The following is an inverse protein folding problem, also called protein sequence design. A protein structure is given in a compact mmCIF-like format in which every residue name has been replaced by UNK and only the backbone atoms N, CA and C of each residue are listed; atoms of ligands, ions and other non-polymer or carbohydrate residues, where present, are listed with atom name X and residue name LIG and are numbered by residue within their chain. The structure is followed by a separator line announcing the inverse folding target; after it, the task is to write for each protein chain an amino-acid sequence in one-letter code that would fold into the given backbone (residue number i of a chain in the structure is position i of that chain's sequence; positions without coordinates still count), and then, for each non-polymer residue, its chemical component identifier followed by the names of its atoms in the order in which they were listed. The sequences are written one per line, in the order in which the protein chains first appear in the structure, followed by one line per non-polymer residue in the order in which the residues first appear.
data_IF_606115050547
#
_entry.id   IF_606115050547
#
_cell.length_a   1.000
_cell.length_b   1.000
_cell.length_c   1.000
_cell.angle_alpha   90.00
_cell.angle_beta   90.00
_cell.angle_gamma   90.00
#
_symmetry.space_group_name_H-M   'P 1'
#
loop_
_entity.id
_entity.type
_entity.pdbx_description
1 polymer ?
#
# COMPACT_ATOMS: atom_id res chain seq x y z
N UNK A 1 -31.64 29.02 -60.45
CA UNK A 1 -30.56 27.61 -59.68
C UNK A 1 -30.07 27.75 -58.26
N UNK A 2 -30.91 26.66 -57.33
CA UNK A 2 -30.04 27.32 -55.89
C UNK A 2 -29.25 26.02 -55.81
N UNK A 3 -27.99 26.43 -55.42
CA UNK A 3 -26.87 25.17 -54.98
C UNK A 3 -26.94 24.67 -53.23
N UNK A 4 -27.47 23.75 -53.04
CA UNK A 4 -27.91 23.39 -51.64
C UNK A 4 -26.12 22.66 -50.92
N UNK A 5 -25.88 23.46 -50.22
CA UNK A 5 -24.30 22.90 -49.69
C UNK A 5 -25.22 21.91 -48.59
N UNK A 6 -24.97 20.90 -48.35
CA UNK A 6 -25.35 19.64 -47.25
C UNK A 6 -23.63 19.69 -46.48
N UNK A 7 -23.65 20.42 -45.31
CA UNK A 7 -22.87 20.33 -44.52
C UNK A 7 -23.05 18.94 -43.43
N UNK A 8 -22.08 17.95 -44.06
CA UNK A 8 -21.81 16.82 -42.96
C UNK A 8 -21.11 17.26 -41.80
N UNK A 9 -21.54 17.11 -40.68
CA UNK A 9 -21.62 17.30 -39.64
C UNK A 9 -20.61 15.96 -38.80
N UNK A 10 -19.19 15.70 -39.18
CA UNK A 10 -18.60 14.50 -38.61
C UNK A 10 -18.90 14.73 -37.33
N UNK A 11 -20.01 13.98 -36.44
CA UNK A 11 -19.13 14.07 -35.32
C UNK A 11 -18.39 12.93 -34.85
N UNK A 12 -17.29 13.13 -34.89
CA UNK A 12 -15.89 12.33 -34.57
C UNK A 12 -16.48 11.72 -32.45
N UNK A 13 -16.82 10.88 -32.60
CA UNK A 13 -17.30 10.10 -31.39
C UNK A 13 -15.55 9.82 -30.95
N UNK A 14 -14.89 11.07 -30.23
CA UNK A 14 -13.71 10.11 -29.15
C UNK A 14 -14.33 9.57 -28.13
N UNK A 15 -14.45 8.54 -28.47
CA UNK A 15 -14.03 6.75 -27.41
C UNK A 15 -13.06 7.27 -26.47
N UNK A 16 -12.99 8.36 -25.43
CA UNK A 16 -12.16 8.17 -24.72
C UNK A 16 -12.07 6.78 -23.65
N UNK A 17 -11.31 6.06 -23.71
CA UNK A 17 -11.22 4.74 -23.61
C UNK A 17 -10.83 4.90 -21.85
N UNK A 18 -11.43 5.59 -20.92
CA UNK A 18 -10.82 5.62 -19.67
C UNK A 18 -10.69 4.22 -18.90
N UNK A 19 -9.16 3.74 -19.06
CA UNK A 19 -8.36 2.92 -18.42
C UNK A 19 -8.87 2.77 -16.94
N UNK A 20 -9.98 2.17 -16.57
CA UNK A 20 -9.76 2.08 -15.27
C UNK A 20 -8.65 1.43 -14.62
N UNK A 21 -7.58 2.40 -14.38
CA UNK A 21 -6.47 1.87 -13.54
C UNK A 21 -7.09 1.98 -11.75
N UNK A 22 -7.10 0.61 -11.49
CA UNK A 22 -7.44 -0.01 -10.40
C UNK A 22 -6.25 0.49 -9.18
N UNK A 23 -6.22 2.05 -9.60
CA UNK A 23 -5.39 2.72 -8.55
C UNK A 23 -5.87 2.86 -7.31
N UNK A 24 -5.05 2.25 -6.34
CA UNK A 24 -4.91 2.46 -4.90
C UNK A 24 -5.75 4.20 -4.86
N UNK A 25 -6.71 4.71 -4.08
CA UNK A 25 -7.38 5.89 -3.98
C UNK A 25 -6.40 5.81 -2.30
N UNK A 26 -5.59 7.06 -2.27
CA UNK A 26 -4.91 8.07 -0.99
C UNK A 26 -5.94 8.91 -0.73
N UNK A 27 -6.74 8.87 0.52
CA UNK A 27 -7.67 9.65 0.90
C UNK A 27 -6.56 10.24 1.85
N UNK A 28 -6.27 10.98 2.09
CA UNK A 28 -6.13 12.34 3.01
C UNK A 28 -6.70 12.76 3.89
N UNK A 29 -7.14 12.58 4.95
CA UNK A 29 -8.13 13.28 6.12
C UNK A 29 -7.31 14.24 6.97
N UNK A 30 -7.46 15.50 6.55
CA UNK A 30 -6.41 16.73 6.80
C UNK A 30 -6.51 16.67 8.88
N UNK A 31 -7.58 15.77 9.24
CA UNK A 31 -8.04 15.47 10.88
C UNK A 31 -6.96 14.62 11.62
N UNK A 32 -5.98 13.53 10.68
CA UNK A 32 -5.89 12.40 11.51
C UNK A 32 -4.01 12.13 10.25
N UNK A 33 -3.34 11.91 10.72
CA UNK A 33 -1.90 11.69 10.32
C UNK A 33 -1.73 10.94 9.70
N UNK A 34 -2.88 9.64 9.53
CA UNK A 34 -3.29 8.34 8.89
C UNK A 34 -3.40 8.67 7.35
N UNK A 35 -2.36 8.11 6.84
CA UNK A 35 -2.92 7.68 4.92
C UNK A 35 -3.74 6.54 5.04
N UNK A 36 -4.66 6.98 4.38
CA UNK A 36 -5.46 6.08 4.16
C UNK A 36 -5.49 5.31 2.54
N UNK A 37 -4.92 3.95 2.61
CA UNK A 37 -4.42 2.89 1.92
C UNK A 37 -5.65 1.86 1.26
N UNK A 38 -6.52 2.13 0.54
CA UNK A 38 -7.43 1.04 0.29
C UNK A 38 -8.09 1.23 -0.67
N UNK A 39 -8.46 -0.37 -1.41
CA UNK A 39 -9.45 0.15 -2.20
C UNK A 39 -11.18 -0.67 -1.44
N UNK A 40 -11.46 0.45 -1.70
CA UNK A 40 -12.37 0.70 -0.48
C UNK A 40 -13.79 -0.33 -0.67
N UNK A 41 -13.92 -1.22 -1.97
CA UNK A 41 -14.71 -2.96 -2.50
C UNK A 41 -14.14 -3.30 -1.93
N UNK A 42 -12.41 -3.92 -1.73
CA UNK A 42 -12.28 -5.39 -1.80
C UNK A 42 -12.14 -5.33 -0.29
N UNK A 43 -11.40 -4.50 0.35
CA UNK A 43 -11.05 -5.18 1.76
C UNK A 43 -12.39 -4.60 2.66
N UNK A 44 -13.55 -5.05 2.65
CA UNK A 44 -14.67 -5.24 3.53
C UNK A 44 -14.24 -4.87 5.35
N UNK A 45 -13.24 -5.66 5.49
CA UNK A 45 -13.00 -5.98 7.10
C UNK A 45 -11.58 -5.92 6.85
N UNK A 46 -10.41 -5.35 6.04
CA UNK A 46 -9.24 -5.23 6.51
C UNK A 46 -8.83 -3.60 5.91
N UNK A 47 -8.04 -2.97 6.92
CA UNK A 47 -7.86 -1.47 6.75
C UNK A 47 -6.34 -1.38 6.72
N UNK A 48 -6.16 -0.70 6.08
CA UNK A 48 -4.35 -0.56 5.81
C UNK A 48 -4.55 1.07 5.68
N UNK A 49 -3.12 1.35 6.32
CA UNK A 49 -2.94 2.57 6.81
C UNK A 49 -1.42 2.69 7.04
N UNK A 50 -1.00 3.94 5.86
CA UNK A 50 0.44 4.31 6.76
C UNK A 50 0.31 5.49 7.62
N UNK A 51 1.25 4.79 8.86
CA UNK A 51 1.63 5.64 9.86
C UNK A 51 2.65 6.84 9.76
N UNK A 52 2.46 7.94 10.34
CA UNK A 52 3.87 8.62 10.80
C UNK A 52 4.34 8.15 11.78
N UNK A 53 5.89 8.00 11.24
CA UNK A 53 7.10 7.38 12.22
C UNK A 53 7.15 8.31 13.36
N UNK A 54 6.64 9.59 12.85
CA UNK A 54 7.27 10.35 13.93
C UNK A 54 6.25 10.78 15.40
N UNK A 55 4.84 10.37 15.16
CA UNK A 55 4.00 10.06 16.24
C UNK A 55 4.58 9.38 17.34
N UNK A 56 4.33 9.77 18.32
CA UNK A 56 4.63 9.15 19.55
C UNK A 56 3.94 8.48 19.83
N UNK A 57 2.53 8.07 19.57
CA UNK A 57 2.00 6.48 19.66
C UNK A 57 2.75 5.52 18.74
N UNK A 58 3.21 5.83 17.41
CA UNK A 58 3.52 4.62 16.64
C UNK A 58 5.37 4.78 17.10
N UNK A 59 6.15 5.75 18.04
CA UNK A 59 7.21 5.42 18.36
C UNK A 59 7.20 3.85 19.47
N UNK A 60 6.24 3.92 20.15
CA UNK A 60 6.20 2.67 21.32
C UNK A 60 6.24 1.43 19.82
N UNK A 61 5.64 1.59 18.90
CA UNK A 61 5.56 0.41 18.23
C UNK A 61 6.93 0.38 17.22
N UNK A 62 7.53 1.54 16.85
CA UNK A 62 9.14 1.20 16.10
C UNK A 62 10.18 0.91 17.14
N UNK A 63 9.87 0.90 18.51
CA UNK A 63 10.81 0.55 19.97
C UNK A 63 10.73 -1.64 19.52
N UNK A 64 9.33 -1.61 19.39
CA UNK A 64 9.12 -3.24 19.84
C UNK A 64 10.26 -3.91 18.10
N UNK A 65 10.60 -3.50 16.89
CA UNK A 65 11.55 -3.84 16.17
C UNK A 65 12.99 -3.13 16.70
N UNK A 66 13.33 -2.58 17.46
CA UNK A 66 14.63 -2.30 17.59
C UNK A 66 15.42 -0.89 16.81
N UNK A 67 16.88 -1.09 17.95
CA UNK A 67 16.96 -0.01 17.16
C UNK A 67 17.93 0.07 15.91
N UNK A 68 18.99 -0.39 16.11
CA UNK A 68 19.97 -1.48 15.09
C UNK A 68 18.89 -2.82 13.54
N UNK A 69 18.03 -1.78 13.14
CA UNK A 69 17.55 -2.45 11.98
C UNK A 69 18.71 -2.27 10.77
N UNK A 70 18.83 -3.95 10.64
CA UNK A 70 19.13 -3.88 8.84
C UNK A 70 17.98 -3.33 8.08
N UNK A 71 18.53 -2.78 6.63
CA UNK A 71 17.83 -2.88 5.36
C UNK A 71 16.60 -3.96 5.19
N UNK A 72 15.34 -3.41 4.78
CA UNK A 72 14.50 -4.18 4.58
C UNK A 72 13.07 -4.10 5.32
N UNK A 73 12.20 -4.86 5.12
CA UNK A 73 10.91 -4.96 5.48
C UNK A 73 10.53 -6.11 7.12
N UNK A 74 10.19 -5.91 7.79
CA UNK A 74 9.81 -6.55 9.43
C UNK A 74 8.41 -6.23 9.59
N UNK A 75 7.88 -7.45 9.77
CA UNK A 75 6.08 -7.67 10.63
C UNK A 75 6.14 -7.51 11.79
N UNK A 76 5.51 -6.69 13.05
CA UNK A 76 5.36 -6.55 14.27
C UNK A 76 3.24 -7.32 13.91
N UNK A 77 3.02 -8.79 14.69
CA UNK A 77 1.80 -9.12 14.84
C UNK A 77 1.36 -8.69 16.01
N UNK A 78 0.51 -7.82 16.52
CA UNK A 78 -0.27 -7.69 17.46
C UNK A 78 -1.99 -7.52 17.74
N UNK A 79 -2.75 -8.91 18.15
CA UNK A 79 -3.73 -9.59 18.07
C UNK A 79 -4.26 -9.37 16.93
N UNK A 80 -5.43 -8.47 16.56
CA UNK A 80 -5.78 -7.87 14.94
C UNK A 80 -5.26 -7.19 14.39
N UNK A 81 -3.82 -6.75 14.96
CA UNK A 81 -3.26 -5.57 14.44
C UNK A 81 -2.06 -6.18 13.87
N UNK A 82 -1.42 -5.79 12.25
CA UNK A 82 0.25 -6.29 11.86
C UNK A 82 0.38 -4.90 11.34
N UNK A 83 1.80 -4.16 12.09
CA UNK A 83 2.48 -3.34 11.49
C UNK A 83 3.40 -4.17 10.65
N UNK A 84 3.73 -3.16 9.54
CA UNK A 84 4.86 -3.08 8.60
C UNK A 84 5.90 -2.21 8.43
N UNK A 85 7.14 -2.93 9.14
CA UNK A 85 8.16 -1.36 8.91
C UNK A 85 8.75 -1.88 8.25
N UNK A 86 9.61 -0.63 7.14
CA UNK A 86 9.95 -0.65 5.85
C UNK A 86 11.27 0.24 6.46
N UNK A 87 12.41 -0.22 6.40
CA UNK A 87 13.96 0.23 6.50
C UNK A 87 14.45 0.52 6.00
N UNK A 88 14.87 1.76 4.94
CA UNK A 88 15.57 2.26 4.07
C UNK A 88 16.69 2.80 4.10
N UNK A 89 17.97 2.14 3.75
CA UNK A 89 19.33 2.75 4.24
C UNK A 89 19.89 3.24 2.78
N UNK A 90 19.93 1.94 2.09
CA UNK A 90 20.67 2.31 0.81
C UNK A 90 19.52 1.97 -0.65
N UNK A 91 18.27 1.14 -0.45
CA UNK A 91 17.41 1.13 -1.25
C UNK A 91 16.11 1.93 -1.29
N UNK A 92 15.55 2.72 -2.60
CA UNK A 92 14.59 3.26 -2.19
C UNK A 92 13.38 2.20 -2.32
N UNK A 93 12.46 1.94 -1.69
CA UNK A 93 11.48 1.74 -1.49
C UNK A 93 10.08 2.34 -2.18
N UNK A 94 9.24 2.35 -3.41
CA UNK A 94 8.06 3.02 -3.64
C UNK A 94 7.28 2.03 -3.87
N UNK A 95 5.90 2.53 -4.93
CA UNK A 95 4.99 2.56 -5.47
C UNK A 95 4.34 1.37 -4.82
N UNK A 96 4.33 1.24 -2.96
CA UNK A 96 3.53 0.56 -2.75
C UNK A 96 1.98 -0.13 -2.95
N UNK A 97 1.48 -0.88 -3.12
CA UNK A 97 0.39 -1.50 -3.05
C UNK A 97 -0.39 -2.71 -2.26
N UNK A 98 -1.41 -2.78 -1.70
CA UNK A 98 -1.81 -4.08 -1.53
C UNK A 98 -3.07 -4.75 -1.87
N UNK A 99 -2.82 -5.72 -1.96
CA UNK A 99 -4.24 -6.47 -2.40
C UNK A 99 -4.59 -8.21 -1.73
N UNK A 100 -5.68 -8.20 -1.76
CA UNK A 100 -6.42 -9.35 -0.95
C UNK A 100 -6.70 -10.21 -1.88
N UNK A 101 -6.43 -11.31 -1.19
CA UNK A 101 -7.24 -12.60 -2.24
C UNK A 101 -8.07 -13.06 -0.83
N UNK A 102 -9.33 -12.98 -0.82
CA UNK A 102 -10.25 -13.19 0.06
C UNK A 102 -10.38 -14.92 0.25
N UNK A 103 -10.20 -15.58 -1.07
CA UNK A 103 -10.68 -17.26 -0.68
C UNK A 103 -9.59 -17.91 -0.53
N UNK A 104 -8.33 -17.52 -0.38
CA UNK A 104 -6.63 -17.82 -0.07
C UNK A 104 -6.62 -17.21 0.77
N UNK A 105 -6.66 -15.96 1.82
CA UNK A 105 -6.85 -15.26 2.82
C UNK A 105 -5.38 -15.08 2.81
N UNK A 106 -4.97 -14.68 1.57
CA UNK A 106 -3.70 -14.10 1.64
C UNK A 106 -3.51 -12.60 1.16
N UNK A 107 -2.58 -11.75 2.06
CA UNK A 107 -2.83 -10.55 1.80
C UNK A 107 -1.54 -9.81 1.00
N UNK A 108 -1.16 -9.44 0.14
CA UNK A 108 0.02 -9.02 -0.84
C UNK A 108 0.57 -7.94 -0.42
N UNK A 109 1.56 -7.59 -0.22
CA UNK A 109 2.24 -5.91 -0.04
C UNK A 109 3.07 -6.54 -1.38
N UNK A 110 2.92 -5.38 -2.44
CA UNK A 110 3.81 -5.38 -3.52
C UNK A 110 4.31 -3.64 -3.38
N UNK A 111 5.56 -3.35 -3.93
CA UNK A 111 6.56 -2.52 -4.23
C UNK A 111 7.88 -2.60 -5.17
N UNK A 112 8.17 -1.61 -5.11
CA UNK A 112 9.63 -1.39 -5.96
C UNK A 112 10.88 -1.34 -5.19
N UNK A 113 12.03 -1.79 -5.58
CA UNK A 113 12.89 -1.08 -4.86
C UNK A 113 13.55 -0.51 -6.59
N UNK A 114 14.66 0.56 -5.95
CA UNK A 114 16.13 0.95 -6.67
C UNK A 114 17.12 1.37 -6.18
N UNK A 115 18.16 1.01 -6.51
CA UNK A 115 19.25 1.20 -5.39
C UNK A 115 19.13 2.95 -5.22
N UNK A 116 19.70 3.90 -4.39
CA UNK A 116 19.85 5.12 -4.37
C UNK A 116 20.25 5.37 -3.09
N UNK A 117 20.87 6.20 -2.79
CA UNK A 117 21.34 7.43 -1.80
C UNK A 117 19.96 7.59 -0.66
N UNK A 118 19.38 7.26 -0.12
CA UNK A 118 18.73 7.43 0.97
C UNK A 118 18.82 7.20 2.40
N UNK A 119 18.74 8.34 2.81
CA UNK A 119 19.36 8.08 4.34
C UNK A 119 18.21 7.96 5.14
N UNK A 120 18.36 6.63 5.92
CA UNK A 120 17.81 6.41 7.54
C UNK A 120 15.82 6.59 7.22
N UNK A 121 14.81 6.07 5.99
CA UNK A 121 14.24 6.75 6.03
C UNK A 121 13.20 5.36 6.43
N UNK A 122 12.29 5.67 7.27
CA UNK A 122 11.49 4.55 7.49
C UNK A 122 10.15 4.62 6.83
N UNK A 123 9.21 3.52 6.57
CA UNK A 123 7.68 3.81 6.25
C UNK A 123 7.19 2.42 7.25
N UNK A 124 5.95 3.23 8.16
CA UNK A 124 5.54 2.25 8.62
C UNK A 124 3.65 2.09 8.34
N UNK A 125 3.38 0.78 8.28
CA UNK A 125 1.77 0.48 7.56
C UNK A 125 1.46 -0.47 9.07
N UNK A 126 -0.13 0.18 9.04
CA UNK A 126 -0.70 -1.04 9.92
C UNK A 126 -1.85 -1.32 10.00
N UNK A 127 -1.77 -2.72 9.14
CA UNK A 127 -3.10 -3.46 8.96
C UNK A 127 -4.42 -3.98 9.96
N UNK A 128 -5.49 -3.31 10.31
CA UNK A 128 -6.29 -3.90 10.92
C UNK A 128 -7.46 -4.58 10.48
N UNK A 129 -7.63 -5.61 11.12
CA UNK A 129 -8.36 -6.85 10.75
C UNK A 129 -9.47 -6.53 11.76
N UNK A 130 -10.79 -5.92 11.27
CA UNK A 130 -12.26 -6.47 12.02
C UNK A 130 -12.50 -7.90 12.61
N UNK A 131 -12.04 -8.82 11.95
CA UNK A 131 -12.29 -10.32 12.78
C UNK A 131 -10.86 -10.92 12.80
N UNK A 132 -10.74 -11.68 13.76
CA UNK A 132 -9.60 -12.39 13.92
C UNK A 132 -9.42 -13.40 12.45
N UNK A 133 -7.79 -13.36 12.26
CA UNK A 133 -7.75 -14.58 11.23
C UNK A 133 -8.18 -14.30 10.00
N UNK A 134 -8.75 -12.23 9.81
CA UNK A 134 -9.02 -12.45 8.29
C UNK A 134 -7.78 -12.69 7.18
N UNK A 135 -6.82 -12.42 7.30
CA UNK A 135 -5.88 -13.09 6.58
C UNK A 135 -5.28 -14.52 7.41
N UNK A 136 -3.95 -15.45 6.62
CA UNK A 136 -3.42 -16.50 7.14
C UNK A 136 -2.37 -15.96 6.70
N UNK A 137 -2.02 -15.43 5.41
CA UNK A 137 -0.60 -15.16 5.09
C UNK A 137 -0.11 -13.64 4.47
N UNK A 138 1.05 -13.13 4.99
CA UNK A 138 0.94 -11.89 4.42
C UNK A 138 2.40 -12.34 3.53
N UNK A 139 2.38 -11.70 2.14
CA UNK A 139 2.91 -12.09 1.13
C UNK A 139 3.65 -10.93 0.69
N UNK A 140 5.34 -10.59 0.58
CA UNK A 140 5.96 -9.91 0.07
C UNK A 140 6.15 -9.84 -1.70
N UNK A 141 6.18 -9.02 -2.47
CA UNK A 141 6.43 -9.04 -3.92
C UNK A 141 7.17 -7.96 -4.22
N UNK A 142 8.65 -7.99 -4.28
CA UNK A 142 9.22 -7.06 -4.93
C UNK A 142 10.08 -6.67 -6.40
N UNK A 143 9.25 -5.67 -7.01
CA UNK A 143 9.77 -5.56 -8.57
C UNK A 143 9.08 -6.91 -8.60
N UNK A 144 7.73 -7.51 -9.02
CA UNK A 144 7.16 -8.87 -9.50
C UNK A 144 7.24 -10.12 -9.19
N UNK A 145 8.47 -9.86 -8.22
CA UNK A 145 9.00 -11.76 -7.86
C UNK A 145 8.93 -11.28 -6.43
N UNK A 146 8.75 -12.70 -5.54
CA UNK A 146 8.21 -13.31 -4.19
C UNK A 146 9.66 -12.47 -3.40
N UNK A 147 9.29 -12.14 -2.55
CA UNK A 147 10.45 -11.52 -1.53
C UNK A 147 9.73 -12.00 -0.15
N UNK A 148 10.89 -11.66 0.80
CA UNK A 148 10.69 -12.23 2.62
C UNK A 148 11.24 -11.17 3.59
N UNK A 149 10.26 -11.12 4.81
CA UNK A 149 10.50 -10.51 5.85
C UNK A 149 12.09 -10.12 6.29
N UNK A 150 12.82 -9.18 6.44
CA UNK A 150 13.94 -9.70 7.30
C UNK A 150 13.51 -10.08 8.84
N UNK A 151 12.71 -10.03 9.19
CA UNK A 151 12.43 -9.70 10.99
C UNK A 151 10.64 -10.54 10.97
N UNK A 152 10.10 -11.28 11.94
CA UNK A 152 8.79 -11.04 12.16
C UNK A 152 8.64 -11.14 13.80
N UNK A 153 8.12 -10.09 14.34
CA UNK A 153 7.82 -10.09 15.66
C UNK A 153 5.86 -10.62 15.95
N UNK A 154 6.17 -11.20 17.30
CA UNK A 154 4.77 -11.22 17.78
C UNK A 154 4.92 -11.20 19.19
N UNK A 155 3.38 -10.66 19.10
CA UNK A 155 3.07 -10.54 21.07
C UNK A 155 2.17 -11.31 21.47
#
# INVERSE_FOLDING_TARGET
MKKRFIFCVLIGLLFTQTACSNGISIEHDERNPEIIISEKKKFENLRVLELDVNHEDNKKVLNVFGDELKEGIYAYNNKNKTYILINSNTKNYTDYSFKYDMKKKILTLSYTTTEGSITNKKTLFLIESKKKNQFEELKLVNNGNDDGFVGVFTN
#
